data_IF_754777852642
#
_entry.id   IF_754777852642
#
_cell.length_a   1.000
_cell.length_b   1.000
_cell.length_c   1.000
_cell.angle_alpha   90.00
_cell.angle_beta   90.00
_cell.angle_gamma   90.00
#
_symmetry.space_group_name_H-M   'P 1'
#
loop_
_entity.id
_entity.type
_entity.pdbx_description
1 polymer ?
#
# COMPACT_ATOMS: atom_id res chain seq x y z
N UNK A 1 7.36 -5.70 4.44
CA UNK A 1 6.97 -4.64 4.58
C UNK A 1 8.51 -4.28 3.45
N UNK A 2 7.83 -3.44 2.09
CA UNK A 2 9.40 -3.03 1.73
C UNK A 2 8.96 -1.37 1.20
N UNK A 3 10.00 -0.74 0.80
CA UNK A 3 9.38 0.54 0.60
C UNK A 3 10.99 1.15 -0.81
N UNK A 4 10.37 2.24 -1.46
CA UNK A 4 11.22 2.93 -2.32
C UNK A 4 10.80 3.95 -2.58
N UNK A 5 11.45 3.89 -3.93
CA UNK A 5 11.06 5.13 -4.97
C UNK A 5 11.05 4.82 -6.53
N UNK A 6 10.23 5.18 -7.35
CA UNK A 6 10.13 4.70 -8.59
C UNK A 6 11.12 5.91 -9.48
N UNK A 7 11.59 6.88 -9.00
CA UNK A 7 12.52 7.83 -9.69
C UNK A 7 14.11 7.79 -9.09
N UNK A 8 14.39 7.06 -7.91
CA UNK A 8 15.69 6.79 -7.39
C UNK A 8 16.59 5.99 -8.42
N UNK A 9 17.66 6.57 -8.36
CA UNK A 9 18.40 6.23 -9.53
C UNK A 9 19.22 4.88 -9.05
N UNK A 10 18.52 4.34 -8.16
CA UNK A 10 19.15 2.48 -7.82
C UNK A 10 17.52 1.77 -8.56
N UNK A 11 16.82 2.53 -8.43
CA UNK A 11 15.58 1.75 -8.89
C UNK A 11 15.34 0.54 -9.82
N UNK A 12 16.28 0.35 -10.65
CA UNK A 12 16.39 -0.56 -11.27
C UNK A 12 16.89 -2.28 -10.39
N UNK A 13 17.92 -1.68 -9.89
CA UNK A 13 18.49 -2.68 -8.70
C UNK A 13 17.73 -3.20 -7.91
N UNK A 14 16.48 -2.22 -7.53
CA UNK A 14 15.68 -1.57 -5.99
C UNK A 14 14.48 -3.16 -6.51
N UNK A 15 14.42 -2.75 -8.06
CA UNK A 15 13.16 -3.48 -8.68
C UNK A 15 13.28 -4.81 -8.52
N UNK A 16 13.98 -4.92 -9.39
CA UNK A 16 14.98 -6.76 -9.81
C UNK A 16 15.22 -7.50 -8.51
N UNK A 17 15.14 -7.39 -7.10
CA UNK A 17 15.84 -8.39 -6.18
C UNK A 17 13.90 -8.46 -5.79
N UNK A 18 13.22 -7.92 -5.99
CA UNK A 18 11.15 -8.23 -6.10
C UNK A 18 11.05 -9.68 -6.92
N UNK A 19 10.08 -10.10 -6.30
CA UNK A 19 9.16 -11.46 -6.89
C UNK A 19 9.01 -10.88 -8.70
N UNK A 20 9.11 -11.70 -9.10
CA UNK A 20 8.83 -11.18 -11.08
C UNK A 20 7.59 -10.01 -10.83
N UNK A 21 6.27 -11.10 -10.53
CA UNK A 21 4.97 -10.03 -10.84
C UNK A 21 5.01 -8.32 -9.99
N UNK A 22 5.80 -8.57 -8.80
CA UNK A 22 6.22 -6.93 -8.24
C UNK A 22 7.16 -6.01 -8.61
N UNK A 23 8.29 -6.22 -9.54
CA UNK A 23 9.33 -6.23 -10.40
C UNK A 23 8.43 -5.66 -11.65
N UNK A 24 8.01 -6.20 -12.13
CA UNK A 24 7.06 -5.78 -13.26
C UNK A 24 6.17 -4.97 -13.11
N UNK A 25 5.38 -4.86 -12.33
CA UNK A 25 4.06 -3.80 -11.63
C UNK A 25 4.90 -2.79 -11.56
N UNK A 26 6.39 -2.36 -10.84
CA UNK A 26 6.67 -1.17 -10.40
C UNK A 26 7.31 -0.61 -11.26
N UNK A 27 7.60 -1.34 -12.97
CA UNK A 27 8.44 -1.34 -14.08
C UNK A 27 6.88 -0.67 -14.78
N UNK A 28 6.10 -1.24 -14.93
CA UNK A 28 4.74 -0.89 -15.41
C UNK A 28 3.71 0.44 -14.94
N UNK A 29 3.78 0.28 -13.60
CA UNK A 29 3.34 1.68 -12.90
C UNK A 29 4.16 3.07 -13.06
N UNK A 30 5.21 2.94 -13.34
CA UNK A 30 6.61 3.78 -13.61
C UNK A 30 5.75 4.27 -14.95
N UNK A 31 5.58 3.71 -15.81
CA UNK A 31 5.72 4.05 -17.25
C UNK A 31 3.97 4.91 -17.57
N UNK A 32 2.86 4.46 -16.69
CA UNK A 32 1.66 4.97 -16.81
C UNK A 32 1.76 6.50 -16.28
N UNK A 33 0.63 7.03 -17.15
CA UNK A 33 0.40 8.25 -16.47
C UNK A 33 -0.71 8.12 -15.61
N UNK A 34 -0.06 7.63 -14.53
CA UNK A 34 -1.34 7.90 -13.49
C UNK A 34 -1.76 9.27 -13.21
N UNK A 35 -0.84 10.35 -13.22
CA UNK A 35 -1.06 11.79 -12.76
C UNK A 35 -2.69 11.91 -13.66
N UNK A 36 -2.74 11.33 -14.87
CA UNK A 36 -4.50 11.88 -15.64
C UNK A 36 -5.17 10.33 -15.65
N UNK A 37 -5.04 9.48 -14.80
CA UNK A 37 -5.79 8.10 -15.49
C UNK A 37 -7.24 8.69 -13.95
N UNK A 38 -8.13 8.17 -14.80
CA UNK A 38 -9.38 8.12 -14.05
C UNK A 38 -9.48 7.53 -12.67
N UNK A 39 -9.88 7.96 -11.45
CA UNK A 39 -9.80 7.57 -10.29
C UNK A 39 -11.01 6.35 -10.41
N UNK A 40 -11.09 5.03 -9.42
CA UNK A 40 -11.89 3.75 -9.80
C UNK A 40 -10.90 2.25 -9.37
N UNK A 41 -11.68 1.62 -9.74
CA UNK A 41 -10.62 0.03 -9.84
C UNK A 41 -10.66 -0.50 -10.93
N UNK A 42 -9.83 -0.90 -11.72
CA UNK A 42 -9.53 -1.15 -13.24
C UNK A 42 -8.32 -2.92 -12.90
N UNK A 43 -9.16 -3.77 -13.78
CA UNK A 43 -8.51 -4.47 -14.20
C UNK A 43 -7.02 -4.65 -14.49
N UNK A 44 -6.24 -5.42 -14.60
CA UNK A 44 -4.68 -4.91 -14.95
C UNK A 44 -4.27 -6.28 -15.48
N UNK A 45 -3.92 -6.60 -16.12
CA UNK A 45 -3.36 -8.29 -16.67
C UNK A 45 -1.71 -7.91 -17.30
N UNK A 46 -0.92 -8.51 -16.27
CA UNK A 46 -0.03 -8.77 -16.67
C UNK A 46 1.00 -10.16 -16.98
N UNK A 47 1.69 -11.04 -18.03
CA UNK A 47 2.12 -11.53 -18.31
C UNK A 47 1.11 -12.93 -17.63
N UNK A 48 -0.16 -12.74 -17.39
CA UNK A 48 -1.69 -13.73 -17.19
C UNK A 48 -1.32 -13.92 -15.62
N UNK A 49 -1.35 -12.91 -15.18
CA UNK A 49 -1.21 -12.34 -13.71
C UNK A 49 -2.33 -11.09 -13.79
N UNK A 50 -3.54 -11.68 -13.12
CA UNK A 50 -4.49 -10.54 -12.97
C UNK A 50 -4.33 -10.27 -11.52
N UNK A 51 -4.39 -8.92 -11.68
CA UNK A 51 -4.31 -7.57 -10.44
C UNK A 51 -5.63 -6.40 -10.65
N UNK A 52 -5.47 -5.85 -9.40
CA UNK A 52 -6.52 -4.59 -9.38
C UNK A 52 -6.21 -3.39 -9.17
N UNK A 53 -6.13 -3.01 -10.23
CA UNK A 53 -5.29 -1.12 -10.07
C UNK A 53 -6.51 -0.56 -9.62
N UNK A 54 -6.43 0.42 -8.22
CA UNK A 54 -7.19 1.61 -7.75
C UNK A 54 -6.54 2.89 -8.08
N UNK A 55 -7.05 3.09 -8.45
CA UNK A 55 -6.54 5.11 -8.49
C UNK A 55 -7.06 5.69 -7.69
N UNK A 56 -7.17 6.55 -6.73
CA UNK A 56 -7.65 7.45 -5.54
C UNK A 56 -7.26 8.56 -5.50
N UNK A 57 -8.33 9.91 -5.59
CA UNK A 57 -8.09 11.21 -5.36
C UNK A 57 -8.61 11.45 -3.59
N UNK A 58 -7.65 11.32 -2.80
CA UNK A 58 -8.17 11.16 -1.04
C UNK A 58 -7.34 12.71 0.06
N UNK A 59 -7.58 12.56 0.78
CA UNK A 59 -7.25 13.71 2.08
C UNK A 59 -6.38 13.10 2.86
N UNK A 60 -5.46 13.21 3.61
CA UNK A 60 -5.10 12.55 4.39
C UNK A 60 -5.23 12.96 6.03
N UNK A 61 -5.83 11.86 6.63
CA UNK A 61 -5.84 12.06 8.36
C UNK A 61 -5.13 11.99 9.17
N UNK A 62 -5.68 12.32 10.47
CA UNK A 62 -4.64 11.74 11.89
C UNK A 62 -4.75 10.31 12.11
N UNK A 63 -3.62 9.83 13.00
CA UNK A 63 -3.40 7.92 12.84
C UNK A 63 -4.94 7.80 12.94
N UNK A 64 -5.02 8.10 14.44
CA UNK A 64 -6.43 7.78 15.00
C UNK A 64 -7.46 7.30 14.25
N UNK A 65 -7.84 8.50 13.34
CA UNK A 65 -8.91 7.56 11.90
C UNK A 65 -9.05 6.53 11.59
N UNK A 66 -7.45 5.64 11.62
CA UNK A 66 -7.30 4.71 10.51
C UNK A 66 -7.29 3.57 11.74
N UNK A 67 -7.64 2.38 11.08
CA UNK A 67 -7.82 1.25 11.57
C UNK A 67 -6.60 0.46 10.70
N UNK A 68 -5.59 -0.47 11.65
CA UNK A 68 -4.77 -1.15 11.22
C UNK A 68 -5.47 -1.76 10.21
N UNK A 69 -4.58 -2.75 9.36
CA UNK A 69 -5.20 -3.79 8.34
C UNK A 69 -4.24 -4.51 7.73
N UNK A 70 -4.63 -5.42 7.30
CA UNK A 70 -4.08 -6.90 6.42
C UNK A 70 -4.97 -7.37 5.61
N UNK A 71 -4.47 -7.85 4.31
CA UNK A 71 -5.28 -8.82 3.02
C UNK A 71 -4.40 -9.84 3.63
N UNK A 72 -5.07 -11.38 2.67
CA UNK A 72 -4.90 -12.24 2.50
C UNK A 72 -4.47 -12.86 1.66
N UNK A 73 -4.85 -12.31 0.41
CA UNK A 73 -4.99 -12.69 -0.69
C UNK A 73 -4.47 -12.06 -1.64
N UNK A 74 -3.96 -10.82 -1.56
CA UNK A 74 -3.32 -9.69 -2.22
C UNK A 74 -1.66 -9.12 -1.35
N UNK A 75 -1.05 -9.06 -2.37
CA UNK A 75 -0.07 -7.87 -1.72
C UNK A 75 -0.46 -6.77 -2.00
N UNK A 76 -0.70 -5.59 -1.09
CA UNK A 76 -0.61 -4.36 -1.54
C UNK A 76 0.40 -3.37 -2.09
N UNK A 77 0.70 -2.97 -3.23
CA UNK A 77 1.64 -2.13 -3.64
C UNK A 77 0.58 -0.80 -3.84
N UNK A 78 1.19 0.33 -3.19
CA UNK A 78 0.63 1.28 -3.10
C UNK A 78 1.87 2.80 -3.47
N UNK A 79 1.55 3.71 -4.29
CA UNK A 79 2.20 4.44 -5.04
C UNK A 79 1.75 5.92 -4.42
N UNK A 80 2.55 6.82 -4.44
CA UNK A 80 1.93 8.19 -4.01
C UNK A 80 2.64 8.84 -5.53
N UNK A 81 1.27 9.33 -6.16
CA UNK A 81 1.54 9.59 -7.30
C UNK A 81 1.61 11.17 -7.46
N UNK A 82 1.01 12.23 -6.20
CA UNK A 82 1.09 13.79 -6.38
C UNK A 82 0.18 13.62 -4.65
N UNK A 83 0.57 15.30 -4.92
CA UNK A 83 0.24 15.30 -3.70
C UNK A 83 0.58 15.21 -2.02
N UNK A 84 0.03 14.84 -0.80
CA UNK A 84 0.96 14.65 -0.09
C UNK A 84 1.99 15.48 1.05
N UNK A 85 2.38 14.91 1.57
CA UNK A 85 2.85 13.35 2.21
C UNK A 85 1.65 12.48 2.88
N UNK A 86 1.98 11.14 2.52
CA UNK A 86 0.94 10.58 2.87
C UNK A 86 2.33 9.66 4.04
N UNK A 87 1.91 9.81 5.27
CA UNK A 87 1.95 9.07 6.53
C UNK A 87 1.59 7.57 6.41
N UNK A 88 2.91 6.35 6.45
CA UNK A 88 1.94 5.13 7.03
C UNK A 88 2.71 4.75 8.10
N UNK A 89 1.96 3.96 9.11
CA UNK A 89 2.63 3.02 10.30
C UNK A 89 2.01 1.58 9.76
N UNK A 90 3.26 0.95 10.28
CA UNK A 90 3.21 -0.53 9.72
C UNK A 90 3.93 -1.69 11.36
N UNK A 91 3.15 -3.09 11.59
CA UNK A 91 4.03 -3.48 12.21
C UNK A 91 3.81 -5.15 11.61
N UNK A 92 4.83 -6.16 11.95
CA UNK A 92 4.51 -7.20 11.10
C UNK A 92 2.78 -7.95 12.13
N UNK A 93 2.65 -8.54 11.53
CA UNK A 93 1.31 -9.43 12.47
C UNK A 93 1.90 -10.36 12.98
N UNK A 94 1.63 -10.40 14.41
CA UNK A 94 1.79 -11.50 15.35
C UNK A 94 1.27 -12.53 16.21
N UNK A 95 -0.19 -11.86 15.19
CA UNK A 95 -1.12 -13.24 15.50
C UNK A 95 -1.65 -12.96 17.18
N UNK A 96 -1.65 -11.74 17.49
CA UNK A 96 -1.78 -11.58 18.89
C UNK A 96 -2.87 -9.95 18.93
N UNK A 97 -3.00 -9.55 17.95
CA UNK A 97 -3.97 -8.33 17.30
C UNK A 97 -5.71 -8.35 17.69
N UNK A 98 -6.36 -7.99 18.24
CA UNK A 98 -7.91 -7.60 18.36
C UNK A 98 -8.07 -7.52 16.95
N UNK A 99 -9.20 -8.34 16.70
CA UNK A 99 -9.67 -8.77 15.19
C UNK A 99 -11.09 -7.72 15.78
N UNK A 100 -10.93 -6.51 14.98
CA UNK A 100 -12.13 -5.76 14.77
C UNK A 100 -13.57 -6.00 13.70
N UNK A 101 -13.18 -6.20 12.43
CA UNK A 101 -13.72 -7.02 11.40
C UNK A 101 -13.39 -7.40 10.48
N UNK A 102 -13.40 -8.39 10.17
CA UNK A 102 -13.36 -9.90 9.42
C UNK A 102 -13.77 -9.45 8.23
N UNK A 103 -13.32 -9.28 7.08
CA UNK A 103 -14.22 -9.33 5.82
C UNK A 103 -13.10 -9.92 4.70
N UNK A 104 -12.00 -11.10 5.33
CA UNK A 104 -11.26 -11.56 4.06
C UNK A 104 -11.83 -12.78 3.33
N UNK A 105 -12.75 -13.03 3.76
CA UNK A 105 -13.41 -14.24 2.79
C UNK A 105 -14.35 -13.47 1.93
N UNK A 106 -14.61 -12.09 1.43
CA UNK A 106 -15.15 -11.60 0.88
C UNK A 106 -14.26 -11.02 -0.25
N UNK A 107 -14.84 -10.34 -1.39
CA UNK A 107 -14.14 -9.78 -2.03
C UNK A 107 -13.12 -8.62 -1.70
N UNK A 108 -13.58 -7.98 -0.86
CA UNK A 108 -12.69 -6.63 -0.09
C UNK A 108 -11.21 -7.69 0.18
N UNK A 109 -11.39 -8.44 0.66
CA UNK A 109 -10.09 -9.12 1.10
C UNK A 109 -9.22 -8.43 2.25
N UNK A 110 -10.22 -8.36 3.34
CA UNK A 110 -9.40 -6.91 4.37
C UNK A 110 -9.71 -7.61 5.91
N UNK A 111 -9.10 -7.32 6.76
CA UNK A 111 -9.43 -7.62 8.07
C UNK A 111 -8.53 -6.47 9.06
N UNK A 112 -9.71 -5.93 9.75
CA UNK A 112 -9.73 -4.56 10.65
C UNK A 112 -8.93 -4.98 11.97
N UNK A 113 -8.14 -4.29 12.32
CA UNK A 113 -7.84 -4.77 13.91
C UNK A 113 -8.29 -3.52 14.57
N UNK A 114 -8.11 -3.85 16.22
CA UNK A 114 -8.74 -2.53 16.63
C UNK A 114 -7.68 -1.62 17.14
N UNK A 115 -7.77 -0.57 17.43
CA UNK A 115 -6.55 0.88 17.56
C UNK A 115 -6.37 0.55 18.68
N UNK A 116 -5.25 0.35 19.50
CA UNK A 116 -4.66 0.41 20.56
C UNK A 116 -3.30 1.05 20.97
N UNK A 117 -3.41 1.41 22.00
CA UNK A 117 -2.26 2.47 22.34
C UNK A 117 -0.67 1.69 22.64
N UNK A 118 -0.97 0.07 22.78
CA UNK A 118 0.65 -0.70 22.95
C UNK A 118 0.85 -0.48 21.59
N UNK A 119 0.09 -0.59 20.31
CA UNK A 119 0.67 -0.88 18.93
C UNK A 119 1.28 0.34 18.49
N UNK A 120 1.17 1.37 19.30
CA UNK A 120 1.73 2.22 18.61
C UNK A 120 3.26 2.84 19.11
N UNK A 121 3.60 1.91 19.80
CA UNK A 121 5.00 1.62 20.34
C UNK A 121 5.85 0.57 19.37
N UNK A 122 5.44 0.10 18.47
CA UNK A 122 5.87 -1.12 17.77
C UNK A 122 5.53 -0.56 16.41
N UNK A 123 5.08 -0.15 15.95
CA UNK A 123 4.82 0.73 14.56
C UNK A 123 6.29 1.70 14.51
N UNK A 124 6.30 0.63 13.16
CA UNK A 124 7.37 1.37 12.09
C UNK A 124 6.86 2.60 11.37
N UNK A 125 7.31 3.76 11.09
CA UNK A 125 6.99 4.61 10.11
C UNK A 125 7.65 5.43 9.07
N UNK A 126 6.93 5.12 7.86
CA UNK A 126 7.43 5.53 6.54
C UNK A 126 6.32 6.82 6.15
N UNK A 127 7.22 7.83 5.53
CA UNK A 127 6.49 9.14 4.99
C UNK A 127 6.42 8.97 4.04
N UNK A 128 5.72 9.11 3.25
CA UNK A 128 5.48 9.06 1.40
C UNK A 128 5.87 10.35 0.48
N UNK A 129 6.57 10.57 -0.24
CA UNK A 129 6.18 12.15 -1.14
C UNK A 129 6.13 11.27 -2.43
N UNK A 130 5.89 11.82 -3.64
CA UNK A 130 5.38 11.64 -5.12
C UNK A 130 6.97 11.02 -5.50
N UNK A 131 5.85 9.36 -6.04
CA UNK A 131 7.25 8.89 -6.63
C UNK A 131 7.84 7.81 -5.69
N UNK A 132 7.30 7.67 -4.24
CA UNK A 132 7.53 6.45 -3.43
C UNK A 132 6.03 5.57 -3.60
N UNK A 133 6.67 4.42 -2.71
CA UNK A 133 6.23 3.13 -3.02
C UNK A 133 6.58 2.31 -1.80
N UNK A 134 5.19 1.54 -1.38
CA UNK A 134 5.58 0.89 -0.22
C UNK A 134 4.91 -0.31 -0.54
N UNK A 135 5.23 -1.49 -0.13
CA UNK A 135 4.52 -2.97 -0.97
C UNK A 135 4.27 -3.42 0.68
N UNK A 136 3.08 -3.65 0.91
CA UNK A 136 2.79 -4.89 2.44
C UNK A 136 2.25 -6.12 1.71
N UNK A 137 2.93 -7.18 2.48
CA UNK A 137 2.69 -8.48 2.12
C UNK A 137 1.71 -8.86 3.26
N UNK A 138 0.89 -10.05 3.49
CA UNK A 138 -0.14 -10.87 4.13
C UNK A 138 0.17 -10.49 5.56
N UNK A 139 1.22 -10.47 5.67
CA UNK A 139 1.59 -10.32 7.78
C UNK A 139 2.48 -8.93 7.73
N UNK A 140 2.09 -8.25 7.18
CA UNK A 140 2.65 -6.77 7.55
C UNK A 140 1.11 -5.81 7.60
N UNK A 141 0.94 -5.86 9.16
CA UNK A 141 -0.37 -5.23 8.95
C UNK A 141 0.40 -3.49 9.16
N UNK A 142 -1.09 -3.11 8.51
CA UNK A 142 -0.22 -1.67 7.88
C UNK A 142 -1.61 -0.97 8.18
N UNK A 143 -1.01 1.01 8.37
CA UNK A 143 -1.91 1.56 8.45
C UNK A 143 -1.82 2.70 7.69
N UNK A 144 -2.17 2.65 6.25
CA UNK A 144 -1.88 4.36 5.23
C UNK A 144 -3.18 5.17 5.57
N UNK A 145 -2.79 6.47 4.54
CA UNK A 145 -4.01 7.78 4.87
C UNK A 145 -3.59 8.36 5.89
N UNK A 146 -1.83 8.58 6.46
CA UNK A 146 -2.10 9.34 7.94
C UNK A 146 -1.45 10.87 7.20
N UNK A 147 -2.02 11.77 8.02
CA UNK A 147 -0.97 13.23 8.14
C UNK A 147 -0.33 13.01 8.58
N UNK A 148 0.64 14.08 8.29
CA UNK A 148 2.12 13.97 9.02
C UNK A 148 1.75 15.21 10.18
N UNK A 149 2.41 16.51 10.83
CA UNK A 149 1.86 17.06 11.57
C UNK A 149 1.96 18.36 11.64
N UNK A 150 1.79 18.90 9.82
CA UNK A 150 1.73 20.08 9.19
C UNK A 150 -0.02 19.73 8.83
N UNK A 151 -0.59 18.18 9.29
CA UNK A 151 -2.21 18.67 9.44
C UNK A 151 -2.42 17.61 7.93
N UNK A 152 -3.85 17.93 7.26
CA UNK A 152 -4.20 17.20 6.19
C UNK A 152 -3.83 17.34 5.05
N UNK A 153 -3.78 16.52 3.99
CA UNK A 153 -3.30 17.12 2.67
C UNK A 153 -3.77 16.12 1.20
N UNK A 154 -4.29 16.83 0.03
CA UNK A 154 -4.85 16.19 -0.78
C UNK A 154 -3.47 15.65 -1.10
N UNK A 155 -3.83 14.13 -2.07
CA UNK A 155 -3.21 13.63 -2.59
C UNK A 155 -3.67 12.42 -3.76
N UNK A 156 -3.32 12.34 -4.86
CA UNK A 156 -3.68 11.26 -5.25
C UNK A 156 -2.73 9.78 -5.16
N UNK A 157 -3.17 8.42 -4.84
CA UNK A 157 -2.31 7.59 -5.21
C UNK A 157 -2.76 6.14 -5.99
N UNK A 158 -2.38 5.20 -5.88
CA UNK A 158 -2.65 3.68 -6.43
C UNK A 158 -2.66 2.97 -5.66
N UNK A 159 -3.26 1.94 -5.21
CA UNK A 159 -2.78 0.46 -4.87
C UNK A 159 -3.14 -0.22 -6.07
N UNK A 160 -2.16 -1.27 -6.26
CA UNK A 160 -2.21 -2.17 -6.77
C UNK A 160 -2.32 -3.39 -6.00
N UNK A 161 -3.55 -4.70 -6.10
CA UNK A 161 -3.29 -5.52 -5.31
C UNK A 161 -3.11 -6.58 -6.47
N UNK A 162 -1.65 -7.39 -6.13
CA UNK A 162 -1.41 -8.05 -6.65
C UNK A 162 -1.14 -9.95 -5.96
N UNK A 163 -1.98 -10.58 -6.50
CA UNK A 163 -2.24 -11.97 -6.22
C UNK A 163 -0.55 -12.52 -5.34
N UNK A 164 -0.88 -12.58 -4.00
CA UNK A 164 0.38 -13.86 -3.37
C UNK A 164 0.57 -14.81 -3.69
N UNK A 165 -0.15 -15.96 -4.28
CA UNK A 165 -0.17 -16.77 -5.64
C UNK A 165 1.27 -16.96 -6.36
N UNK A 166 0.59 -15.54 -6.83
CA UNK A 166 2.22 -14.96 -7.89
C UNK A 166 3.36 -14.45 -7.62
N UNK A 167 3.35 -14.28 -6.29
CA UNK A 167 4.66 -13.85 -5.58
C UNK A 167 5.16 -15.06 -5.55
N UNK A 168 4.79 -16.27 -5.02
CA UNK A 168 5.52 -17.69 -4.50
C UNK A 168 6.30 -18.41 -5.55
#
# INVERSE_FOLDING_TARGET
MIYGNVNNAFFEQQAAVLPGPLEKALHELKGMDLANHDTGAFPMTMDGVEMILQVMDLETSPRDAHEPEIHRKYVDLQLLVSGGPEVHTFFPDGGKETVKDDRLDTPKDILFYENRPETAKIEGRVVLEPGDYAIYFPWDIHVPGQCDADGPKAYRKIVLKVPVAACL
#
